data_IF_417024661059
#
_entry.id   IF_417024661059
#
_cell.length_a   1.000
_cell.length_b   1.000
_cell.length_c   1.000
_cell.angle_alpha   90.00
_cell.angle_beta   90.00
_cell.angle_gamma   90.00
#
_symmetry.space_group_name_H-M   'P 1'
#
loop_
_entity.id
_entity.type
_entity.pdbx_description
1 polymer ?
#
# COMPACT_ATOMS: atom_id res chain seq x y z
N UNK A 1 -8.69 -23.77 -6.36
CA UNK A 1 -8.27 -22.28 -6.30
C UNK A 1 -7.27 -22.44 -4.65
N UNK A 2 -5.72 -22.54 -4.64
CA UNK A 2 -5.16 -22.27 -3.39
C UNK A 2 -5.38 -21.46 -2.88
N UNK A 3 -4.95 -21.46 -1.47
CA UNK A 3 -5.34 -20.39 -0.41
C UNK A 3 -4.46 -19.00 -0.53
N UNK A 4 -3.71 -19.17 -1.27
CA UNK A 4 -2.65 -17.92 -1.66
C UNK A 4 -3.49 -17.38 -2.84
N UNK A 5 -4.23 -18.02 -3.60
CA UNK A 5 -4.82 -17.43 -4.85
C UNK A 5 -6.06 -16.44 -4.17
N UNK A 6 -7.15 -17.12 -3.19
CA UNK A 6 -7.80 -16.71 -2.61
C UNK A 6 -7.35 -15.30 -1.62
N UNK A 7 -5.97 -14.73 -1.06
CA UNK A 7 -5.69 -14.00 -0.60
C UNK A 7 -5.21 -12.69 -1.25
N UNK A 8 -4.45 -13.39 -2.75
CA UNK A 8 -4.20 -12.40 -3.49
C UNK A 8 -5.37 -11.75 -4.16
N UNK A 9 -6.31 -12.63 -4.70
CA UNK A 9 -7.76 -11.71 -4.54
C UNK A 9 -8.43 -11.22 -4.26
N UNK A 10 -8.38 -11.09 -2.80
CA UNK A 10 -8.78 -10.60 -1.56
C UNK A 10 -8.14 -9.23 -1.48
N UNK A 11 -7.30 -9.27 -1.70
CA UNK A 11 -5.94 -7.84 -1.53
C UNK A 11 -6.47 -7.15 -2.65
N UNK A 12 -6.16 -7.82 -3.81
CA UNK A 12 -6.67 -6.88 -5.44
C UNK A 12 -7.87 -6.30 -5.32
N UNK A 13 -9.33 -6.79 -4.66
CA UNK A 13 -10.58 -6.30 -4.33
C UNK A 13 -10.53 -5.38 -3.23
N UNK A 14 -9.60 -5.72 -2.24
CA UNK A 14 -9.77 -4.24 -1.42
C UNK A 14 -8.86 -3.22 -1.48
N UNK A 15 -7.85 -3.71 -2.33
CA UNK A 15 -7.08 -2.06 -2.65
C UNK A 15 -7.86 -1.36 -3.79
N UNK A 16 -8.67 -1.90 -4.67
CA UNK A 16 -9.71 -1.28 -5.60
C UNK A 16 -10.62 -0.27 -4.59
N UNK A 17 -10.97 -1.12 -3.65
CA UNK A 17 -12.32 -0.52 -2.85
C UNK A 17 -11.35 0.82 -2.20
N UNK A 18 -10.50 0.67 -1.78
CA UNK A 18 -10.25 1.48 -1.15
C UNK A 18 -9.27 2.83 -1.99
N UNK A 19 -9.03 2.84 -3.22
CA UNK A 19 -8.61 3.32 -3.96
C UNK A 19 -9.62 4.08 -4.73
N UNK A 20 -10.98 3.65 -4.64
CA UNK A 20 -12.37 4.06 -5.25
C UNK A 20 -12.53 4.54 -4.25
N UNK A 21 -12.58 4.68 -2.62
CA UNK A 21 -13.07 6.01 -1.42
C UNK A 21 -11.98 7.12 -1.45
N UNK A 22 -10.65 6.86 -1.90
CA UNK A 22 -10.08 7.92 -1.56
C UNK A 22 -10.05 8.99 -3.04
N UNK A 23 -10.67 8.53 -3.99
CA UNK A 23 -11.38 9.46 -5.28
C UNK A 23 -12.46 10.55 -4.48
N UNK A 24 -12.58 10.02 -3.78
CA UNK A 24 -14.24 10.80 -3.01
C UNK A 24 -13.16 12.53 -2.34
N UNK A 25 -13.44 13.78 -3.28
CA UNK A 25 -13.00 14.69 -2.87
C UNK A 25 -13.56 15.23 -1.42
N UNK A 26 -14.81 14.67 -0.71
CA UNK A 26 -15.28 15.10 0.59
C UNK A 26 -14.23 14.30 1.59
N UNK A 27 -13.43 13.25 1.30
CA UNK A 27 -12.84 12.72 2.39
C UNK A 27 -11.41 13.28 2.65
N UNK A 28 -11.09 14.48 1.87
CA UNK A 28 -10.04 15.34 2.15
C UNK A 28 -10.11 16.27 3.28
N UNK A 29 -9.84 16.14 4.66
CA UNK A 29 -10.19 16.53 5.90
C UNK A 29 -8.65 16.15 6.27
N UNK A 30 -8.10 17.03 6.57
CA UNK A 30 -6.74 17.36 7.62
C UNK A 30 -7.20 17.25 8.92
N UNK A 31 -7.45 16.03 9.64
CA UNK A 31 -7.44 15.80 10.83
C UNK A 31 -6.26 16.59 12.22
N UNK A 32 -4.92 16.40 11.28
CA UNK A 32 -4.11 16.41 12.66
C UNK A 32 -3.03 17.46 11.44
N UNK A 33 -2.03 18.48 11.85
CA UNK A 33 -0.72 18.31 11.38
C UNK A 33 0.03 18.60 12.15
N UNK A 34 1.49 17.73 11.76
CA UNK A 34 2.85 17.92 13.28
C UNK A 34 3.65 18.12 12.40
N UNK A 35 5.40 18.76 12.71
CA UNK A 35 6.21 19.10 11.98
C UNK A 35 6.61 17.91 11.10
N UNK A 36 6.35 16.86 11.47
CA UNK A 36 6.91 15.78 10.44
C UNK A 36 5.61 14.85 9.56
N UNK A 37 4.16 14.96 9.85
CA UNK A 37 3.20 14.36 9.65
C UNK A 37 2.12 14.98 9.53
N UNK A 38 1.13 15.14 8.01
CA UNK A 38 -0.26 15.25 7.86
C UNK A 38 -1.18 14.16 8.00
N UNK A 39 -2.16 14.24 9.09
CA UNK A 39 -2.85 12.78 8.90
C UNK A 39 -4.28 13.72 8.62
N UNK A 40 -5.21 12.67 8.26
CA UNK A 40 -6.22 13.13 7.25
C UNK A 40 -7.37 12.06 7.74
N UNK A 41 -8.42 12.62 7.79
CA UNK A 41 -9.66 11.60 7.62
C UNK A 41 -9.50 10.56 6.50
N UNK A 42 -8.92 10.59 5.62
CA UNK A 42 -9.21 9.64 4.46
C UNK A 42 -8.47 8.16 4.82
N UNK A 43 -6.88 8.79 5.44
CA UNK A 43 -5.85 8.12 6.03
C UNK A 43 -7.18 6.80 6.60
N UNK A 44 -7.45 7.56 8.00
CA UNK A 44 -8.36 6.71 9.17
C UNK A 44 -9.69 5.54 8.19
N UNK A 45 -10.38 6.45 7.26
CA UNK A 45 -11.52 6.07 6.56
C UNK A 45 -10.64 4.82 5.69
N UNK A 46 -9.62 4.82 5.04
CA UNK A 46 -9.10 4.33 4.44
C UNK A 46 -8.62 2.94 5.14
N UNK A 47 -7.96 2.83 5.83
CA UNK A 47 -7.12 1.79 6.44
C UNK A 47 -8.76 1.38 7.65
N UNK A 48 -9.48 1.53 7.67
CA UNK A 48 -10.81 1.26 8.65
C UNK A 48 -11.70 -0.04 7.64
N UNK A 49 -11.81 0.82 6.19
CA UNK A 49 -12.23 0.27 4.96
C UNK A 49 -11.63 -1.23 4.77
N UNK A 50 -10.05 -1.10 4.64
CA UNK A 50 -9.17 -1.93 4.03
C UNK A 50 -9.29 -3.09 5.09
N UNK A 51 -9.24 -2.57 7.09
CA UNK A 51 -9.15 -3.74 7.67
C UNK A 51 -10.57 -4.68 7.51
N UNK A 52 -11.79 -3.59 7.66
CA UNK A 52 -12.73 -4.63 7.54
C UNK A 52 -12.62 -5.73 6.63
N UNK A 53 -12.32 -5.21 5.02
CA UNK A 53 -12.31 -6.49 4.17
C UNK A 53 -11.48 -7.14 4.14
N UNK A 54 -10.40 -7.00 5.10
CA UNK A 54 -9.32 -7.66 5.18
C UNK A 54 -9.67 -8.88 5.83
N UNK A 55 -10.50 -8.55 7.09
CA UNK A 55 -10.92 -9.06 8.38
C UNK A 55 -11.57 -10.90 7.64
N UNK A 56 -11.94 -10.94 6.42
CA UNK A 56 -12.34 -12.44 6.26
C UNK A 56 -11.43 -13.20 6.08
N UNK A 57 -10.03 -12.71 5.73
CA UNK A 57 -9.14 -14.07 6.14
C UNK A 57 -8.33 -14.21 6.86
N UNK A 58 -8.91 -13.61 8.21
CA UNK A 58 -8.70 -13.91 9.73
C UNK A 58 -7.22 -14.03 10.03
N UNK A 59 -6.48 -13.26 9.30
CA UNK A 59 -5.18 -12.89 9.37
C UNK A 59 -5.06 -10.90 10.17
N UNK A 60 -4.24 -11.03 10.97
CA UNK A 60 -3.81 -9.88 11.96
C UNK A 60 -3.39 -8.65 10.70
N UNK A 61 -3.75 -8.13 10.96
CA UNK A 61 -3.30 -6.56 10.03
C UNK A 61 -2.81 -5.74 11.10
N UNK A 62 -1.07 -5.20 10.39
CA UNK A 62 -0.39 -4.02 10.49
C UNK A 62 -0.58 -2.29 9.93
N UNK A 63 -1.29 -1.89 10.15
CA UNK A 63 -1.75 -0.62 9.52
C UNK A 63 -0.51 0.65 10.08
N UNK A 64 -0.53 1.50 8.93
CA UNK A 64 -0.20 2.62 9.50
C UNK A 64 -0.89 3.69 10.56
N UNK A 65 -1.73 3.68 10.54
CA UNK A 65 -2.59 4.88 11.55
C UNK A 65 -3.44 3.95 12.68
N UNK A 66 -3.71 2.74 12.28
CA UNK A 66 -4.28 2.06 13.39
C UNK A 66 -3.27 0.98 14.04
N UNK A 67 -2.29 0.98 13.66
CA UNK A 67 -1.02 0.05 14.16
C UNK A 67 -1.32 -1.40 13.77
N UNK A 68 -0.93 -1.94 14.62
CA UNK A 68 -1.04 -3.38 14.71
C UNK A 68 0.13 -4.10 15.99
N UNK A 69 0.02 -5.47 16.24
CA UNK A 69 0.88 -5.73 16.76
C UNK A 69 2.81 -6.44 16.31
N UNK A 70 3.55 -5.39 16.78
CA UNK A 70 5.16 -5.54 16.00
C UNK A 70 5.60 -7.00 15.77
N UNK A 71 4.97 -7.63 17.21
CA UNK A 71 5.69 -9.04 17.48
C UNK A 71 5.36 -9.87 16.54
N UNK A 72 4.64 -9.91 14.94
CA UNK A 72 4.18 -10.15 14.41
C UNK A 72 5.72 -10.83 13.17
N UNK A 73 6.20 -9.49 13.04
CA UNK A 73 7.38 -9.41 12.30
C UNK A 73 8.69 -10.59 12.85
N UNK A 74 8.49 -10.28 14.11
CA UNK A 74 9.91 -11.39 14.66
C UNK A 74 9.47 -12.47 14.77
N UNK A 75 7.87 -13.56 14.45
CA UNK A 75 7.08 -14.73 14.77
C UNK A 75 8.17 -15.98 13.83
N UNK A 76 8.31 -15.12 12.39
CA UNK A 76 9.28 -15.59 11.77
C UNK A 76 7.77 -16.87 10.83
N UNK A 77 6.56 -17.23 11.05
CA UNK A 77 5.70 -17.90 10.62
C UNK A 77 4.06 -17.83 10.31
N UNK A 78 3.64 -16.61 10.95
CA UNK A 78 2.37 -16.81 11.34
C UNK A 78 2.60 -15.70 9.60
N UNK A 79 1.02 -15.66 8.69
CA UNK A 79 0.58 -14.73 8.04
C UNK A 79 -0.02 -13.69 8.36
N UNK A 80 0.48 -12.31 7.98
CA UNK A 80 -0.15 -10.89 8.53
C UNK A 80 -0.26 -10.24 7.42
N UNK A 81 -1.20 -9.21 7.34
CA UNK A 81 -1.31 -8.25 6.54
C UNK A 81 -0.27 -6.94 6.63
N UNK A 82 0.17 -6.25 5.88
CA UNK A 82 0.66 -4.91 6.35
C UNK A 82 -0.01 -3.63 5.62
N UNK A 83 -0.62 -2.31 5.80
CA UNK A 83 -1.21 -1.73 4.68
C UNK A 83 -0.56 -0.39 5.06
N UNK A 84 -0.04 0.38 4.10
CA UNK A 84 -0.48 1.59 4.28
C UNK A 84 -1.43 2.67 3.26
N UNK A 85 -2.49 2.79 3.91
CA UNK A 85 -3.66 2.93 3.40
C UNK A 85 -4.00 4.35 2.32
N UNK A 86 -2.92 4.86 2.54
CA UNK A 86 -2.91 6.39 1.55
C UNK A 86 -1.34 6.70 1.41
N UNK A 87 -0.70 6.16 1.02
CA UNK A 87 0.73 6.77 0.78
C UNK A 87 0.76 7.94 -0.14
N UNK A 88 1.76 8.85 0.22
CA UNK A 88 1.83 10.20 -0.09
C UNK A 88 0.65 10.85 0.29
N UNK A 89 0.70 11.65 1.47
CA UNK A 89 -0.64 11.81 2.11
C UNK A 89 -0.59 13.60 1.71
N UNK A 90 0.76 13.90 1.69
CA UNK A 90 0.82 15.04 1.24
C UNK A 90 0.54 15.45 -0.17
N UNK A 91 1.05 14.51 -1.34
CA UNK A 91 0.65 14.80 -2.75
C UNK A 91 -1.48 14.29 -2.66
N UNK A 92 -1.89 13.44 -2.47
CA UNK A 92 -2.93 13.54 -1.81
C UNK A 92 -3.72 14.85 -1.94
N UNK A 93 -3.49 15.34 -0.76
CA UNK A 93 -4.01 16.83 -0.31
C UNK A 93 -3.86 17.73 -1.34
N UNK A 94 -3.11 17.94 -1.93
CA UNK A 94 -2.51 18.55 -3.22
C UNK A 94 -3.22 18.44 -4.69
N UNK A 95 -3.83 17.10 -4.68
CA UNK A 95 -4.21 16.37 -5.92
C UNK A 95 -3.19 16.32 -6.91
N UNK A 96 -1.79 15.98 -6.53
CA UNK A 96 -0.83 15.49 -7.16
C UNK A 96 -0.91 14.07 -7.15
N UNK A 97 0.00 13.78 -8.57
CA UNK A 97 0.18 12.42 -9.37
C UNK A 97 0.89 11.56 -7.41
N UNK A 98 1.20 10.57 -7.85
CA UNK A 98 2.54 9.84 -6.55
C UNK A 98 1.74 8.94 -5.42
N UNK A 99 0.56 8.39 -5.47
CA UNK A 99 -0.67 8.16 -4.25
C UNK A 99 -1.05 6.94 -4.28
N UNK A 100 -0.85 6.44 -3.77
CA UNK A 100 -1.26 4.86 -3.89
C UNK A 100 -1.93 4.20 -2.73
N UNK A 101 -2.75 3.21 -2.51
CA UNK A 101 -3.06 1.78 -1.23
C UNK A 101 -2.15 1.23 -1.41
N UNK A 102 -1.67 0.84 -0.62
CA UNK A 102 -0.42 -0.35 -0.57
C UNK A 102 -0.86 -1.53 0.60
N UNK A 103 -0.77 -2.68 -0.11
CA UNK A 103 -1.30 -4.24 0.77
C UNK A 103 -0.21 -5.13 0.96
N UNK A 104 0.65 -5.30 1.40
CA UNK A 104 1.58 -6.47 1.60
C UNK A 104 0.66 -7.80 2.61
N UNK A 105 0.88 -9.07 1.71
CA UNK A 105 0.93 -10.29 2.90
C UNK A 105 2.12 -10.43 3.22
N UNK A 106 2.74 -10.45 4.38
CA UNK A 106 3.87 -10.99 4.95
C UNK A 106 4.09 -12.28 5.67
N UNK A 107 5.14 -13.41 6.00
CA UNK A 107 5.36 -14.76 6.66
C UNK A 107 6.79 -13.85 7.51
N UNK A 108 6.54 -13.03 8.88
CA UNK A 108 7.68 -12.68 9.15
C UNK A 108 7.85 -10.98 8.84
N UNK A 109 9.49 -11.47 7.95
CA UNK A 109 9.69 -10.87 7.46
C UNK A 109 9.86 -10.94 5.94
N UNK A 110 9.35 -11.70 5.29
CA UNK A 110 9.52 -12.65 3.80
C UNK A 110 8.02 -11.94 3.34
N UNK A 111 8.56 -11.37 1.98
CA UNK A 111 7.09 -10.86 1.89
C UNK A 111 6.30 -11.88 0.72
N UNK A 112 5.07 -12.00 0.81
CA UNK A 112 4.25 -13.24 0.06
C UNK A 112 3.43 -12.70 -0.98
N UNK A 113 3.14 -11.62 -0.90
CA UNK A 113 2.13 -10.76 -1.90
C UNK A 113 2.62 -9.37 -1.90
N UNK A 114 2.32 -8.36 -3.04
CA UNK A 114 2.26 -7.14 -2.66
C UNK A 114 1.12 -6.26 -3.73
N UNK A 115 0.60 -5.68 -3.55
CA UNK A 115 -0.73 -4.90 -3.52
C UNK A 115 -0.19 -3.46 -3.98
N UNK A 116 -0.20 -2.90 -5.20
CA UNK A 116 -0.48 -1.39 -5.21
C UNK A 116 -1.25 -0.58 -6.20
N UNK A 117 -2.35 0.37 -5.78
CA UNK A 117 -2.92 0.81 -6.28
C UNK A 117 -2.91 2.28 -6.43
N UNK A 118 -2.44 2.76 -7.14
CA UNK A 118 -2.23 3.88 -7.84
C UNK A 118 -3.57 4.42 -8.02
N UNK A 119 -4.79 5.10 -7.85
CA UNK A 119 -6.32 5.19 -8.15
C UNK A 119 -6.00 6.52 -8.81
N UNK A 120 -4.89 6.99 -8.87
CA UNK A 120 -5.05 8.34 -9.54
C UNK A 120 -4.94 8.01 -11.24
N UNK A 121 -4.02 7.33 -11.49
CA UNK A 121 -3.82 6.37 -13.15
C UNK A 121 -5.06 5.60 -13.29
N UNK A 122 -5.41 5.00 -12.04
CA UNK A 122 -6.33 3.56 -12.17
C UNK A 122 -4.68 2.44 -12.32
N UNK A 123 -4.24 2.31 -12.20
CA UNK A 123 -3.58 1.48 -12.59
C UNK A 123 -3.16 0.66 -10.79
N UNK A 124 -2.98 -0.77 -10.85
CA UNK A 124 -2.90 -1.93 -10.03
C UNK A 124 -1.86 -3.12 -10.20
N UNK A 125 -0.92 -2.69 -9.63
CA UNK A 125 0.73 -3.24 -9.38
C UNK A 125 0.39 -4.35 -8.93
N UNK A 126 0.68 -5.78 -9.02
CA UNK A 126 0.59 -7.16 -8.11
C UNK A 126 2.40 -7.60 -8.11
N UNK A 127 2.98 -7.72 -7.23
CA UNK A 127 4.09 -8.72 -6.96
C UNK A 127 3.97 -10.07 -6.48
N UNK A 128 4.38 -10.86 -6.71
CA UNK A 128 4.71 -12.35 -6.29
C UNK A 128 6.16 -13.08 -6.14
N UNK A 129 6.60 -12.93 -5.39
CA UNK A 129 7.74 -13.79 -4.97
C UNK A 129 7.96 -15.18 -6.10
N UNK A 130 8.34 -15.01 -7.00
CA UNK A 130 8.99 -16.29 -7.93
C UNK A 130 8.02 -16.45 -9.06
N UNK A 131 6.56 -15.26 -9.07
CA UNK A 131 5.73 -15.28 -10.13
C UNK A 131 6.55 -14.47 -10.78
N UNK A 132 6.62 -13.14 -10.15
CA UNK A 132 7.16 -11.71 -11.31
C UNK A 132 6.11 -10.63 -10.93
N UNK A 133 5.52 -9.49 -11.44
CA UNK A 133 5.01 -8.37 -11.71
C UNK A 133 4.13 -7.94 -12.62
N UNK A 134 3.07 -7.65 -12.09
CA UNK A 134 1.91 -7.34 -12.81
C UNK A 134 0.94 -6.23 -12.64
N UNK A 135 1.66 -5.24 -14.01
CA UNK A 135 0.18 -4.28 -14.00
C UNK A 135 -1.10 -4.54 -14.72
N UNK A 136 -2.27 -4.48 -13.88
CA UNK A 136 -3.41 -4.56 -14.22
C UNK A 136 -3.81 -6.00 -15.38
N UNK A 137 -3.31 -7.15 -14.06
CA UNK A 137 -3.25 -8.34 -14.51
C UNK A 137 -2.17 -8.85 -15.71
N UNK A 138 -1.85 -7.46 -16.73
CA UNK A 138 -0.88 -8.04 -17.51
C UNK A 138 0.69 -7.74 -16.76
N UNK A 139 1.17 -9.36 -16.97
CA UNK A 139 2.76 -9.46 -16.57
C UNK A 139 3.72 -8.29 -17.42
N UNK A 140 4.38 -7.75 -16.62
CA UNK A 140 5.49 -6.92 -16.71
C UNK A 140 7.15 -7.27 -16.70
N UNK A 141 7.89 -7.03 -17.91
CA UNK A 141 9.31 -6.97 -17.85
C UNK A 141 9.85 -6.37 -17.06
N UNK A 142 11.13 -5.95 -16.28
CA UNK A 142 11.76 -4.50 -15.63
C UNK A 142 12.48 -4.60 -16.59
N UNK A 143 12.58 -3.29 -17.21
CA UNK A 143 13.54 -2.20 -17.91
C UNK A 143 14.54 -2.49 -17.20
N UNK A 144 15.66 -3.14 -17.44
CA UNK A 144 17.19 -3.02 -16.46
C UNK A 144 17.87 -2.50 -17.37
N UNK A 145 18.76 -1.27 -16.48
CA UNK A 145 19.74 -0.81 -16.92
C UNK A 145 20.96 -1.32 -16.00
N UNK A 146 21.77 -2.00 -16.66
CA UNK A 146 23.03 -2.45 -16.08
C UNK A 146 24.30 -1.67 -15.88
N UNK A 147 24.33 -0.47 -15.60
CA UNK A 147 24.84 0.39 -14.71
C UNK A 147 24.11 1.74 -14.48
N UNK A 148 24.69 1.93 -13.21
CA UNK A 148 24.11 2.87 -12.89
C UNK A 148 23.70 4.44 -13.51
N UNK A 149 24.76 4.37 -14.72
CA UNK A 149 24.72 6.18 -14.96
C UNK A 149 23.98 5.97 -16.11
N UNK A 150 23.04 4.78 -16.81
CA UNK A 150 21.85 4.29 -17.30
C UNK A 150 20.35 4.50 -16.91
N UNK A 151 20.46 4.80 -15.42
CA UNK A 151 19.13 4.51 -15.03
C UNK A 151 18.80 6.08 -14.60
N UNK A 152 17.65 5.85 -14.56
CA UNK A 152 16.75 7.01 -13.77
C UNK A 152 16.09 6.53 -12.67
N UNK A 153 16.79 7.53 -11.69
CA UNK A 153 16.30 7.39 -10.00
C UNK A 153 15.07 8.19 -9.81
N UNK A 154 13.96 8.01 -9.37
CA UNK A 154 13.45 8.91 -8.68
C UNK A 154 13.56 8.70 -7.01
N UNK A 155 12.87 10.06 -6.49
CA UNK A 155 13.65 9.88 -4.91
C UNK A 155 12.30 11.01 -4.55
N UNK A 156 11.94 10.78 -3.35
CA UNK A 156 11.46 11.03 -2.48
C UNK A 156 11.79 12.16 -1.49
N UNK A 157 11.78 13.19 -0.85
CA UNK A 157 12.88 13.59 -0.12
C UNK A 157 11.65 13.96 1.59
N UNK A 158 11.81 13.97 2.96
CA UNK A 158 11.18 14.00 3.85
C UNK A 158 10.67 14.95 4.05
N UNK A 159 8.97 15.20 4.66
CA UNK A 159 8.10 16.36 5.03
C UNK A 159 8.90 17.60 5.72
N UNK A 160 9.80 17.00 6.60
CA UNK A 160 10.69 18.14 7.19
C UNK A 160 12.29 18.07 6.47
N UNK A 161 12.68 19.19 5.99
CA UNK A 161 13.90 19.28 5.34
C UNK A 161 14.36 20.17 6.41
N UNK A 162 14.88 19.64 7.62
CA UNK A 162 15.63 20.53 8.72
C UNK A 162 16.40 21.90 7.76
N UNK A 163 16.24 23.24 7.92
CA UNK A 163 16.61 24.43 7.68
C UNK A 163 18.05 24.02 8.19
#
# INVERSE_FOLDING_TARGET
MSDLDALRMLALATAEAAGSLLKDSASRRVNETTDDDVKMQADIDSETLVRERLAVSRLPVIGEELGGDPALFESGKELYWVVDPLDGTYNYLRNQPCTCVSIGLMRGQEPVLGVLRDFTSGKTYLGVPGEGTYINGHRVTPNWAERAADACLMTGFPAAVAA
#
